data_IF_819539601061
#
_entry.id   IF_819539601061
#
_cell.length_a   1.000
_cell.length_b   1.000
_cell.length_c   1.000
_cell.angle_alpha   90.00
_cell.angle_beta   90.00
_cell.angle_gamma   90.00
#
_symmetry.space_group_name_H-M   'P 1'
#
loop_
_entity.id
_entity.type
_entity.pdbx_description
1 polymer ?
#
# COMPACT_ATOMS: atom_id res chain seq x y z
N UNK A 1 21.28 11.25 -35.04
CA UNK A 1 20.74 9.90 -35.16
C UNK A 1 19.19 10.36 -33.84
N UNK A 2 18.16 10.27 -34.56
CA UNK A 2 17.10 11.26 -33.47
C UNK A 2 16.75 10.14 -33.67
N UNK A 3 16.55 9.68 -31.61
CA UNK A 3 15.40 8.94 -31.29
C UNK A 3 13.89 9.03 -30.90
N UNK A 4 13.32 7.84 -32.18
CA UNK A 4 11.90 8.14 -32.51
C UNK A 4 11.24 8.01 -31.17
N UNK A 5 10.56 8.89 -30.02
CA UNK A 5 9.60 8.85 -29.05
C UNK A 5 8.77 8.37 -29.59
N UNK A 6 8.41 6.63 -29.42
CA UNK A 6 7.39 6.04 -30.41
C UNK A 6 6.28 6.56 -28.68
N UNK A 7 5.44 7.38 -28.73
CA UNK A 7 4.61 7.59 -28.10
C UNK A 7 3.47 6.26 -28.35
N UNK A 8 3.54 5.57 -27.12
CA UNK A 8 2.56 4.65 -27.50
C UNK A 8 1.18 4.92 -27.22
N UNK A 9 0.14 4.50 -28.29
CA UNK A 9 -1.15 5.42 -28.50
C UNK A 9 -1.79 4.61 -27.41
N UNK A 10 -2.56 4.69 -26.44
CA UNK A 10 -3.02 3.73 -25.51
C UNK A 10 -4.46 3.37 -26.04
N UNK A 11 -4.99 2.67 -26.19
CA UNK A 11 -6.24 2.41 -26.56
C UNK A 11 -7.42 2.61 -25.50
N UNK A 12 -8.05 3.68 -25.81
CA UNK A 12 -9.08 4.96 -24.90
C UNK A 12 -10.06 3.57 -24.28
N UNK A 13 -10.62 2.25 -24.66
CA UNK A 13 -11.48 1.61 -24.58
C UNK A 13 -10.96 1.03 -23.24
N UNK A 14 -9.95 0.49 -23.63
CA UNK A 14 -9.17 -0.38 -22.50
C UNK A 14 -8.58 0.21 -21.07
N UNK A 15 -7.82 1.34 -21.63
CA UNK A 15 -7.92 2.77 -20.22
C UNK A 15 -9.15 2.84 -19.84
N UNK A 16 -10.40 3.16 -20.13
CA UNK A 16 -11.22 3.53 -19.38
C UNK A 16 -11.75 2.28 -18.67
N UNK A 17 -12.02 0.88 -19.21
CA UNK A 17 -11.86 -0.43 -18.62
C UNK A 17 -11.26 -0.65 -17.11
N UNK A 18 -10.55 -0.43 -17.44
CA UNK A 18 -8.81 -0.25 -16.55
C UNK A 18 -9.48 0.53 -15.25
N UNK A 19 -10.16 1.46 -15.56
CA UNK A 19 -10.09 3.04 -14.40
C UNK A 19 -11.72 2.50 -13.88
N UNK A 20 -12.41 2.02 -14.76
CA UNK A 20 -13.66 1.39 -13.37
C UNK A 20 -13.22 0.15 -13.04
N UNK A 21 -12.76 -0.65 -13.11
CA UNK A 21 -11.95 -1.63 -12.30
C UNK A 21 -11.22 -1.11 -11.18
N UNK A 22 -10.13 -0.35 -11.31
CA UNK A 22 -9.73 0.41 -10.10
C UNK A 22 -10.51 1.54 -9.42
N UNK A 23 -11.25 1.58 -9.99
CA UNK A 23 -12.41 2.32 -9.05
C UNK A 23 -13.48 1.76 -7.88
N UNK A 24 -12.96 0.27 -7.95
CA UNK A 24 -13.16 -0.61 -6.60
C UNK A 24 -12.19 -0.88 -5.46
N UNK A 25 -11.34 -0.22 -6.24
CA UNK A 25 -9.95 -0.10 -4.51
C UNK A 25 -10.88 0.62 -3.75
N UNK A 26 -10.96 -0.34 -2.72
CA UNK A 26 -11.26 -0.36 -1.34
C UNK A 26 -12.92 -0.08 -1.13
N UNK A 27 -13.62 -0.18 -2.23
CA UNK A 27 -14.91 -0.09 -2.14
C UNK A 27 -15.56 -1.52 -2.98
N UNK A 28 -16.11 -2.46 -1.63
CA UNK A 28 -16.87 -3.75 -2.25
C UNK A 28 -18.07 -3.20 -3.31
N UNK A 29 -19.10 -2.45 -2.50
CA UNK A 29 -19.95 -2.20 -3.88
C UNK A 29 -20.19 -0.44 -4.00
N UNK A 30 -20.63 -0.67 -5.61
CA UNK A 30 -20.64 0.89 -6.11
C UNK A 30 -22.11 0.93 -6.82
N UNK A 31 -22.99 1.76 -6.71
CA UNK A 31 -23.86 2.08 -7.58
C UNK A 31 -23.12 2.46 -8.75
N UNK A 32 -24.26 2.85 -9.70
CA UNK A 32 -23.45 3.38 -11.42
C UNK A 32 -23.46 4.93 -11.36
N UNK A 33 -23.83 5.70 -10.55
CA UNK A 33 -23.69 6.95 -10.12
C UNK A 33 -21.79 6.77 -9.58
N UNK A 34 -21.98 6.09 -8.40
CA UNK A 34 -20.65 6.52 -7.77
C UNK A 34 -19.46 6.51 -8.75
N UNK A 35 -19.46 4.68 -9.56
CA UNK A 35 -18.42 4.39 -10.80
C UNK A 35 -18.51 5.66 -11.53
N UNK A 36 -19.61 6.21 -12.26
CA UNK A 36 -19.77 7.41 -12.88
C UNK A 36 -18.90 8.74 -12.64
N UNK A 37 -18.60 8.95 -11.18
CA UNK A 37 -18.37 9.93 -10.40
C UNK A 37 -16.94 9.71 -10.47
N UNK A 38 -16.69 8.37 -10.24
CA UNK A 38 -15.22 7.87 -9.28
C UNK A 38 -14.22 8.15 -10.60
N UNK A 39 -14.90 7.71 -11.87
CA UNK A 39 -14.08 7.46 -13.53
C UNK A 39 -14.37 8.71 -14.00
N UNK A 40 -15.31 9.74 -13.68
CA UNK A 40 -15.04 10.56 -14.65
C UNK A 40 -15.51 10.62 -16.26
N UNK A 41 -16.15 9.60 -16.29
CA UNK A 41 -16.66 9.05 -17.55
C UNK A 41 -18.80 9.16 -17.95
N UNK A 42 -18.89 9.72 -19.09
CA UNK A 42 -20.44 9.93 -19.12
C UNK A 42 -20.82 8.33 -18.54
N UNK A 43 -21.96 8.71 -17.93
CA UNK A 43 -23.17 7.76 -17.96
C UNK A 43 -23.73 6.41 -19.05
N UNK A 44 -23.22 7.05 -20.15
CA UNK A 44 -23.83 5.77 -21.27
C UNK A 44 -22.45 4.84 -21.83
N UNK A 45 -21.51 5.54 -21.67
CA UNK A 45 -20.22 4.74 -21.35
C UNK A 45 -19.60 3.93 -20.05
N UNK A 46 -19.86 4.13 -19.06
CA UNK A 46 -19.93 4.04 -18.22
C UNK A 46 -20.90 2.18 -18.10
N UNK A 47 -22.02 2.71 -18.26
CA UNK A 47 -22.91 1.13 -18.86
C UNK A 47 -22.43 0.08 -19.60
N UNK A 48 -21.97 0.77 -20.26
CA UNK A 48 -21.61 0.12 -21.87
C UNK A 48 -20.10 -1.13 -21.03
N UNK A 49 -19.52 -0.19 -20.82
CA UNK A 49 -18.24 -0.80 -19.96
C UNK A 49 -18.36 -1.88 -19.18
N UNK A 50 -19.27 -1.48 -18.09
CA UNK A 50 -20.16 -2.20 -17.02
C UNK A 50 -20.71 -3.57 -17.94
N UNK A 51 -21.34 -3.54 -18.60
CA UNK A 51 -21.88 -4.56 -18.80
C UNK A 51 -20.56 -5.79 -20.07
N UNK A 52 -20.13 -5.03 -20.33
CA UNK A 52 -18.55 -5.38 -21.48
C UNK A 52 -18.16 -6.45 -20.08
N UNK A 53 -17.55 -5.71 -18.76
CA UNK A 53 -16.97 -6.33 -17.85
C UNK A 53 -17.88 -7.74 -17.41
N UNK A 54 -19.09 -7.57 -17.35
CA UNK A 54 -19.91 -8.37 -16.71
C UNK A 54 -20.13 -9.58 -17.74
N UNK A 55 -19.95 -9.05 -18.82
CA UNK A 55 -19.96 -10.56 -19.47
C UNK A 55 -18.70 -11.36 -18.99
N UNK A 56 -17.78 -10.58 -19.26
CA UNK A 56 -16.53 -11.45 -18.88
C UNK A 56 -16.34 -11.65 -17.69
N UNK A 57 -16.96 -11.84 -16.96
CA UNK A 57 -16.94 -11.81 -15.12
C UNK A 57 -16.14 -11.35 -14.49
N UNK A 58 -15.84 -10.05 -15.22
CA UNK A 58 -14.92 -9.07 -14.09
C UNK A 58 -15.40 -8.35 -12.92
N UNK A 59 -16.86 -7.79 -13.64
CA UNK A 59 -17.73 -7.30 -12.76
C UNK A 59 -18.97 -7.96 -12.55
N UNK A 60 -19.59 -8.09 -11.30
CA UNK A 60 -21.22 -8.68 -11.15
C UNK A 60 -22.03 -7.56 -10.47
N UNK A 61 -23.33 -7.90 -11.06
CA UNK A 61 -24.44 -6.75 -10.48
C UNK A 61 -25.67 -7.14 -9.55
N UNK A 62 -25.65 -6.77 -8.35
CA UNK A 62 -26.13 -7.28 -6.97
C UNK A 62 -27.67 -7.19 -8.10
N UNK A 63 -28.47 -8.45 -7.84
CA UNK A 63 -30.17 -8.20 -8.70
C UNK A 63 -30.61 -7.54 -7.54
N UNK A 64 -31.03 -7.65 -6.60
CA UNK A 64 -31.58 -7.27 -5.46
C UNK A 64 -31.32 -4.91 -5.49
N UNK A 65 -29.93 -4.69 -5.26
CA UNK A 65 -29.52 -3.25 -4.90
C UNK A 65 -28.88 -2.95 -6.04
N UNK A 66 -28.78 -3.39 -7.41
CA UNK A 66 -27.97 -2.87 -8.32
C UNK A 66 -27.11 -2.32 -8.65
N UNK A 67 -26.14 -2.69 -7.28
CA UNK A 67 -24.99 -2.25 -7.01
C UNK A 67 -23.76 -2.94 -7.60
N UNK A 68 -22.75 -2.64 -8.49
CA UNK A 68 -21.39 -3.48 -8.68
C UNK A 68 -20.51 -3.99 -7.83
N UNK A 69 -20.10 -5.11 -8.22
CA UNK A 69 -18.82 -5.28 -7.13
C UNK A 69 -18.27 -6.29 -8.29
N UNK A 70 -16.24 -6.34 -7.57
CA UNK A 70 -15.56 -7.30 -8.39
C UNK A 70 -16.45 -8.84 -8.82
N UNK A 71 -16.12 -8.97 -9.82
CA UNK A 71 -16.52 -10.11 -10.53
C UNK A 71 -15.20 -11.55 -9.98
N UNK A 72 -15.68 -12.85 -10.50
CA UNK A 72 -14.96 -14.11 -10.08
C UNK A 72 -13.88 -13.78 -10.94
N UNK A 73 -14.04 -13.57 -12.10
CA UNK A 73 -12.06 -13.20 -12.77
C UNK A 73 -10.91 -12.53 -12.34
N UNK A 74 -11.76 -11.72 -11.42
CA UNK A 74 -10.98 -11.05 -10.72
C UNK A 74 -9.93 -11.83 -9.53
N UNK A 75 -10.23 -12.50 -8.94
CA UNK A 75 -10.29 -13.85 -8.06
C UNK A 75 -9.20 -14.72 -8.87
N UNK A 76 -9.75 -15.00 -10.12
CA UNK A 76 -9.29 -16.30 -11.13
C UNK A 76 -7.72 -16.06 -11.13
N UNK A 77 -7.90 -14.75 -11.51
CA UNK A 77 -6.38 -14.10 -12.49
C UNK A 77 -5.40 -13.39 -10.83
N UNK A 78 -6.06 -13.08 -9.98
CA UNK A 78 -5.32 -12.87 -8.16
C UNK A 78 -4.19 -14.64 -8.15
N UNK A 79 -5.40 -15.27 -8.66
CA UNK A 79 -4.74 -16.42 -7.89
C UNK A 79 -3.50 -16.62 -8.58
N UNK A 80 -2.95 -16.35 -9.77
CA UNK A 80 -2.02 -17.06 -10.22
C UNK A 80 -0.39 -16.02 -10.53
N UNK A 81 -1.12 -14.48 -9.76
CA UNK A 81 0.48 -13.98 -8.94
C UNK A 81 0.68 -14.14 -7.27
N UNK A 82 1.91 -15.34 -8.03
CA UNK A 82 2.07 -16.03 -6.59
C UNK A 82 2.50 -15.64 -5.80
N UNK A 83 3.25 -14.59 -5.26
CA UNK A 83 4.16 -14.49 -4.59
C UNK A 83 3.43 -13.16 -2.93
N UNK A 84 2.11 -12.58 -3.12
CA UNK A 84 2.21 -12.10 -2.04
C UNK A 84 0.65 -12.89 -1.62
N UNK A 85 0.10 -13.98 -2.00
CA UNK A 85 -0.88 -14.51 -1.40
C UNK A 85 -0.20 -15.19 -0.23
N UNK A 86 1.24 -15.86 -0.38
CA UNK A 86 1.39 -16.90 1.14
C UNK A 86 2.34 -15.84 1.57
N UNK A 87 2.83 -14.35 1.77
CA UNK A 87 3.48 -13.92 2.22
C UNK A 87 2.01 -13.13 3.46
N UNK A 88 1.10 -13.18 2.81
CA UNK A 88 -0.33 -12.54 3.61
C UNK A 88 -0.52 -13.60 4.71
N UNK A 89 -0.75 -14.40 4.17
CA UNK A 89 -1.09 -15.91 5.22
C UNK A 89 0.01 -16.31 5.91
N UNK A 90 1.10 -16.19 6.10
CA UNK A 90 2.22 -16.05 6.83
C UNK A 90 1.97 -14.83 7.85
N UNK A 91 1.61 -13.58 7.80
CA UNK A 91 2.18 -12.39 8.41
C UNK A 91 0.69 -12.12 8.66
N UNK A 92 -0.37 -12.41 8.51
CA UNK A 92 -1.43 -12.01 8.91
C UNK A 92 -1.98 -12.20 10.68
N UNK A 93 -1.67 -13.79 10.92
CA UNK A 93 -2.23 -14.17 12.10
C UNK A 93 -1.22 -13.31 13.36
N UNK A 94 0.37 -13.09 12.58
CA UNK A 94 1.24 -12.33 13.54
C UNK A 94 1.03 -11.31 14.02
N UNK A 95 0.25 -10.79 13.20
CA UNK A 95 -0.04 -8.95 12.73
C UNK A 95 -1.43 -8.50 13.52
N UNK A 96 -2.47 -10.03 13.40
CA UNK A 96 -3.14 -9.53 14.36
C UNK A 96 -3.37 -10.09 15.97
N UNK A 97 -2.51 -10.69 16.00
CA UNK A 97 -1.98 -10.35 17.66
C UNK A 97 -0.94 -9.54 17.99
N UNK A 98 -0.07 -8.52 16.95
CA UNK A 98 0.40 -7.43 17.37
C UNK A 98 -0.72 -6.64 17.54
N UNK A 99 -1.58 -6.18 16.75
CA UNK A 99 -3.05 -5.23 16.64
C UNK A 99 -3.66 -4.99 17.82
N UNK A 100 -4.00 -6.40 17.97
CA UNK A 100 -4.65 -6.65 19.50
C UNK A 100 -4.01 -6.68 20.73
N UNK A 101 -2.83 -6.81 20.77
CA UNK A 101 -2.00 -6.41 22.29
C UNK A 101 -1.91 -4.93 22.35
N UNK A 102 -1.45 -3.94 21.47
CA UNK A 102 -1.21 -2.81 21.36
C UNK A 102 -2.55 -1.93 20.90
N UNK A 103 -3.61 -2.40 20.26
CA UNK A 103 -4.68 -1.66 20.40
C UNK A 103 -4.56 -0.58 18.57
N UNK A 104 -3.59 -1.02 18.46
CA UNK A 104 -3.06 -0.13 17.02
C UNK A 104 -3.73 -0.42 15.72
N UNK A 105 -3.65 0.45 14.42
CA UNK A 105 -3.63 0.20 13.36
C UNK A 105 -2.31 -0.40 12.38
N UNK A 106 -2.07 -2.24 12.24
CA UNK A 106 -1.04 -2.69 11.96
C UNK A 106 -0.97 -2.93 10.32
N UNK A 107 -0.30 -2.88 9.41
CA UNK A 107 -0.21 -2.89 7.95
C UNK A 107 1.02 -3.95 7.22
N UNK A 108 0.44 -4.89 6.41
CA UNK A 108 1.42 -5.38 5.98
C UNK A 108 1.78 -4.61 4.09
N UNK A 109 2.98 -4.27 3.55
CA UNK A 109 2.92 -3.75 2.41
C UNK A 109 4.48 -4.17 1.81
N UNK A 110 4.62 -4.37 0.55
CA UNK A 110 5.53 -4.22 -0.22
C UNK A 110 5.92 -3.53 -1.20
N UNK A 111 6.67 -3.51 -1.75
CA UNK A 111 7.41 -2.52 -2.87
C UNK A 111 7.12 -3.21 -4.05
N UNK A 112 6.68 -2.45 -5.15
CA UNK A 112 6.16 -2.57 -6.56
C UNK A 112 6.53 -1.23 -7.16
N UNK A 113 7.37 -1.45 -8.17
CA UNK A 113 7.57 -0.89 -9.40
C UNK A 113 8.14 1.06 -8.75
N UNK A 114 8.30 1.15 -7.77
CA UNK A 114 8.36 2.65 -7.16
C UNK A 114 7.25 3.17 -6.04
N UNK A 115 6.43 2.36 -6.21
CA UNK A 115 5.32 2.13 -5.23
C UNK A 115 5.35 1.26 -3.97
N UNK A 116 4.73 1.74 -2.93
CA UNK A 116 4.33 1.23 -1.67
C UNK A 116 2.50 0.47 -1.33
N UNK A 117 2.44 -0.58 -1.65
CA UNK A 117 1.34 -1.18 -2.16
C UNK A 117 0.99 -2.15 -0.62
N UNK A 118 -0.22 -1.26 -0.11
CA UNK A 118 -0.99 -2.03 1.46
C UNK A 118 -1.31 -3.20 0.72
N UNK A 119 -0.46 -4.41 1.17
CA UNK A 119 -0.97 -5.88 1.40
C UNK A 119 -2.44 -6.08 2.28
N UNK A 120 -2.38 -5.84 3.29
CA UNK A 120 -3.33 -5.81 4.30
C UNK A 120 -3.53 -4.90 5.21
N UNK A 121 -4.40 -4.49 6.10
CA UNK A 121 -4.66 -3.85 7.10
C UNK A 121 -5.26 -4.64 8.00
N UNK A 122 -4.56 -4.44 9.06
CA UNK A 122 -5.23 -5.14 10.55
C UNK A 122 -5.65 -4.12 11.71
N UNK A 123 -7.30 -4.42 11.83
CA UNK A 123 -7.21 -3.03 12.60
C UNK A 123 -7.92 -3.58 14.45
N UNK A 124 -7.66 -3.64 15.90
CA UNK A 124 -8.35 -4.15 16.75
C UNK A 124 -9.27 -2.80 16.79
N UNK A 125 -10.49 -3.72 17.22
CA UNK A 125 -11.83 -2.48 17.66
C UNK A 125 -12.03 -1.47 18.63
N UNK A 126 -10.55 -1.97 19.54
CA UNK A 126 -10.26 -1.15 20.44
C UNK A 126 -9.65 0.00 20.19
N UNK A 127 -8.88 0.23 19.42
CA UNK A 127 -8.05 1.18 19.06
C UNK A 127 -8.46 2.48 18.12
N UNK A 128 -7.23 3.02 17.90
CA UNK A 128 -7.80 4.13 16.46
C UNK A 128 -7.12 3.53 15.31
N UNK A 129 -8.66 3.10 14.40
CA UNK A 129 -8.83 2.54 12.90
C UNK A 129 -7.90 4.08 12.07
N UNK A 130 -7.07 3.74 11.58
CA UNK A 130 -6.13 4.69 10.09
C UNK A 130 -6.61 3.75 9.25
N UNK A 131 -7.79 4.86 8.43
CA UNK A 131 -8.18 4.69 7.27
C UNK A 131 -7.77 5.12 5.57
N UNK A 132 -7.04 5.83 5.81
CA UNK A 132 -6.45 6.93 4.69
C UNK A 132 -5.60 5.85 3.36
N UNK A 133 -4.88 4.36 4.23
CA UNK A 133 -4.15 3.91 3.67
C UNK A 133 -5.14 2.46 3.00
N UNK A 134 -6.18 2.18 2.28
CA UNK A 134 -6.36 1.46 1.71
C UNK A 134 -6.02 0.02 0.79
N UNK A 135 -6.18 -1.37 1.56
CA UNK A 135 -5.71 -2.39 0.89
C UNK A 135 -5.61 -2.36 -0.30
N UNK A 136 -4.59 -2.33 -1.31
CA UNK A 136 -4.16 -2.33 -2.87
C UNK A 136 -3.81 -0.82 -3.21
N UNK A 137 -4.20 0.33 -2.17
CA UNK A 137 -3.47 1.46 -2.11
C UNK A 137 -2.42 1.86 -1.91
N UNK A 138 -1.58 2.77 -2.64
CA UNK A 138 -0.34 2.91 -2.13
C UNK A 138 -0.29 4.66 -1.61
N UNK A 139 1.02 4.61 -0.89
CA UNK A 139 1.37 6.17 -0.22
C UNK A 139 1.86 7.03 -1.19
N UNK A 140 2.37 8.11 -1.00
CA UNK A 140 3.56 8.93 -1.41
C UNK A 140 4.66 8.20 -1.07
N UNK A 141 5.74 7.77 -1.68
CA UNK A 141 7.10 7.61 -1.11
C UNK A 141 8.15 8.12 -0.34
N UNK A 142 7.74 9.52 0.09
CA UNK A 142 8.15 9.78 0.97
C UNK A 142 7.52 10.51 2.23
N UNK A 143 6.26 9.60 2.07
CA UNK A 143 5.36 10.14 3.06
C UNK A 143 5.13 8.52 4.12
N UNK A 144 4.86 8.59 5.25
CA UNK A 144 4.77 7.32 6.13
C UNK A 144 6.11 6.53 6.28
N UNK A 145 5.45 5.51 7.13
CA UNK A 145 7.21 4.44 7.96
C UNK A 145 7.53 3.72 6.49
N UNK A 146 6.59 2.98 6.45
CA UNK A 146 6.70 1.87 5.11
C UNK A 146 7.40 2.30 3.78
N UNK A 147 6.81 2.99 3.04
CA UNK A 147 7.47 3.76 1.82
C UNK A 147 9.04 4.22 1.98
N UNK A 148 8.87 4.74 3.18
CA UNK A 148 10.48 5.02 2.71
C UNK A 148 11.23 3.87 3.15
N UNK A 149 10.95 2.96 4.34
CA UNK A 149 11.74 2.07 4.82
C UNK A 149 11.42 1.11 3.22
N UNK A 150 10.71 0.91 2.25
CA UNK A 150 10.73 -0.25 1.73
C UNK A 150 11.74 0.28 0.19
N UNK A 151 11.46 1.91 0.51
CA UNK A 151 12.31 2.37 -0.71
C UNK A 151 14.20 2.44 -0.25
N UNK A 152 14.35 2.60 1.12
CA UNK A 152 15.85 2.80 1.25
C UNK A 152 16.06 1.55 1.18
N UNK A 153 15.58 0.42 0.74
CA UNK A 153 16.28 -0.98 1.04
C UNK A 153 16.44 -1.27 -0.76
N UNK A 154 16.04 -0.51 -1.62
CA UNK A 154 15.79 -0.66 -3.14
C UNK A 154 17.32 -0.33 -3.51
N UNK A 155 17.67 -0.99 -4.67
CA UNK A 155 19.06 -0.62 -5.51
C UNK A 155 19.41 0.93 -5.37
N UNK A 156 20.49 1.61 -5.76
CA UNK A 156 20.56 3.02 -6.06
C UNK A 156 19.91 3.32 -6.84
N UNK A 157 20.30 2.45 -8.44
CA UNK A 157 19.46 2.78 -9.44
C UNK A 157 17.80 3.05 -9.32
N UNK A 158 17.24 2.24 -8.62
CA UNK A 158 16.01 2.38 -8.31
C UNK A 158 15.95 3.42 -7.49
N UNK A 159 16.46 3.75 -6.57
CA UNK A 159 16.35 5.06 -5.59
C UNK A 159 16.40 6.49 -6.18
N UNK A 160 16.98 6.47 -7.33
CA UNK A 160 17.51 7.63 -8.51
C UNK A 160 16.29 7.94 -8.82
N UNK A 161 15.83 6.74 -9.82
CA UNK A 161 14.65 6.74 -10.43
C UNK A 161 13.44 6.90 -9.95
N UNK A 162 13.11 6.31 -8.63
CA UNK A 162 11.64 7.28 -7.98
C UNK A 162 12.18 8.78 -7.67
N UNK A 163 13.11 8.83 -7.12
CA UNK A 163 13.86 10.38 -6.64
C UNK A 163 13.38 11.19 -8.20
N UNK A 164 13.18 10.98 -9.05
CA UNK A 164 13.19 12.01 -10.04
C UNK A 164 11.45 12.01 -9.98
N UNK A 165 10.93 11.54 -9.35
CA UNK A 165 9.04 11.77 -9.23
C UNK A 165 9.03 12.83 -8.50
N UNK A 166 8.11 13.92 -8.13
CA UNK A 166 7.49 14.96 -7.76
C UNK A 166 7.47 13.93 -5.94
N UNK A 167 7.92 14.98 -5.07
CA UNK A 167 7.29 14.61 -3.97
C UNK A 167 5.99 15.40 -3.39
N UNK A 168 5.43 14.91 -2.27
CA UNK A 168 4.03 15.31 -1.74
C UNK A 168 4.21 15.47 -0.01
N UNK A 169 4.04 17.12 0.21
CA UNK A 169 3.86 17.04 1.20
C UNK A 169 2.15 16.57 1.74
N UNK A 170 2.11 15.72 2.33
CA UNK A 170 1.01 15.48 2.84
C UNK A 170 0.98 16.43 4.33
N UNK A 171 1.93 16.71 4.86
CA UNK A 171 2.02 17.78 6.05
C UNK A 171 3.03 18.68 5.94
N UNK A 172 3.15 19.58 6.75
CA UNK A 172 4.29 20.61 6.92
C UNK A 172 5.45 19.64 7.82
N UNK A 173 5.69 18.86 7.94
CA UNK A 173 6.76 17.77 8.48
C UNK A 173 6.91 16.90 7.39
N UNK A 174 6.19 16.66 6.49
CA UNK A 174 6.59 15.84 4.85
C UNK A 174 8.19 16.34 4.85
N UNK A 175 9.20 15.68 4.52
CA UNK A 175 10.09 16.17 4.01
C UNK A 175 10.40 16.10 2.82
N UNK A 176 10.55 17.00 1.95
CA UNK A 176 10.70 17.70 0.91
C UNK A 176 12.10 18.46 0.14
N UNK A 177 12.84 18.08 0.69
CA UNK A 177 14.30 18.23 -0.42
C UNK A 177 14.38 16.88 -0.28
N UNK A 178 15.07 16.51 -2.06
CA UNK A 178 15.49 15.37 -2.37
C UNK A 178 17.08 14.71 -1.61
N UNK A 179 17.77 15.87 -1.34
CA UNK A 179 19.11 15.51 -0.38
C UNK A 179 19.03 15.06 0.82
N UNK A 180 18.03 16.09 1.87
CA UNK A 180 17.69 15.43 2.97
C UNK A 180 16.76 14.11 2.80
N UNK A 181 16.11 13.62 2.00
CA UNK A 181 15.28 12.41 1.99
C UNK A 181 16.22 11.77 1.45
N UNK A 182 17.22 11.81 0.64
CA UNK A 182 18.33 10.33 0.54
C UNK A 182 18.92 10.51 2.19
N UNK A 183 19.90 11.40 2.49
CA UNK A 183 20.35 10.96 3.96
C UNK A 183 19.42 10.76 4.65
N UNK A 184 17.97 10.47 4.98
CA UNK A 184 17.29 9.92 5.62
C UNK A 184 16.85 8.18 5.11
N UNK A 185 16.79 8.29 3.94
CA UNK A 185 17.12 6.73 3.29
C UNK A 185 18.06 6.10 3.77
N UNK A 186 19.25 6.41 3.57
CA UNK A 186 20.54 6.17 4.06
C UNK A 186 20.68 5.65 5.64
N UNK A 187 19.57 6.60 6.95
CA UNK A 187 19.57 6.43 8.03
C UNK A 187 18.99 5.24 8.10
N UNK A 188 17.82 4.71 7.31
CA UNK A 188 17.01 3.86 7.50
C UNK A 188 17.91 2.96 7.24
N UNK A 189 18.29 2.40 6.12
CA UNK A 189 18.65 1.28 5.41
C UNK A 189 19.60 1.00 6.78
N UNK A 190 20.35 2.21 7.68
CA UNK A 190 21.57 1.71 8.71
C UNK A 190 20.67 0.86 10.02
N UNK A 191 19.36 1.56 10.30
CA UNK A 191 18.77 1.35 11.32
C UNK A 191 18.10 0.40 11.33
N UNK A 192 17.86 -0.33 9.69
CA UNK A 192 16.60 -0.96 9.99
C UNK A 192 15.14 -1.15 10.18
N UNK A 193 15.13 0.17 10.70
CA UNK A 193 13.65 1.08 11.06
C UNK A 193 13.43 2.16 10.39
N UNK A 194 12.42 2.52 10.29
CA UNK A 194 11.72 3.63 10.33
C UNK A 194 10.49 4.23 11.15
N UNK A 195 11.11 5.51 11.87
CA UNK A 195 9.49 6.02 12.78
C UNK A 195 9.31 7.61 12.39
N UNK A 196 8.06 7.20 11.37
CA UNK A 196 7.28 8.57 10.93
C UNK A 196 6.23 9.60 11.85
N UNK A 197 7.22 10.31 12.02
CA UNK A 197 6.24 11.17 12.71
C UNK A 197 5.29 12.52 12.35
N UNK A 198 4.32 12.53 12.38
CA UNK A 198 2.97 13.63 11.60
C UNK A 198 3.30 13.77 10.27
N UNK A 199 4.10 13.43 9.71
CA UNK A 199 4.57 13.24 8.09
C UNK A 199 3.14 12.74 7.09
N UNK A 200 2.71 12.04 7.50
CA UNK A 200 1.00 11.96 6.70
C UNK A 200 -0.27 12.54 7.65
N UNK A 201 -0.32 12.55 8.81
CA UNK A 201 -0.92 13.61 9.22
C UNK A 201 -0.44 13.43 10.93
N UNK A 202 -0.99 14.86 11.10
CA UNK A 202 -0.11 15.62 12.49
C UNK A 202 -1.19 14.98 13.35
N UNK A 203 -0.63 14.61 14.36
CA UNK A 203 -0.55 13.77 16.04
C UNK A 203 -0.49 12.11 15.31
N UNK A 204 -0.17 11.86 14.55
CA UNK A 204 0.14 10.14 13.99
C UNK A 204 1.55 9.67 13.43
N UNK A 205 1.78 8.86 14.27
CA UNK A 205 3.18 8.38 13.97
C UNK A 205 3.06 7.01 13.09
N UNK A 206 3.82 6.53 12.12
CA UNK A 206 4.20 5.22 11.32
C UNK A 206 5.40 4.42 11.87
N UNK A 207 5.63 3.32 12.69
CA UNK A 207 7.05 2.67 13.00
C UNK A 207 6.80 1.31 11.74
N UNK A 208 8.14 1.49 10.92
CA UNK A 208 8.07 0.56 10.08
C UNK A 208 9.35 -0.43 10.32
N UNK A 209 9.24 -1.77 9.97
CA UNK A 209 10.70 -2.40 10.09
C UNK A 209 10.36 -3.61 8.91
N UNK A 210 11.50 -3.92 8.12
CA UNK A 210 11.48 -4.99 7.46
C UNK A 210 11.16 -6.33 7.41
N UNK A 211 10.77 -6.80 6.59
CA UNK A 211 10.90 -8.89 6.69
C UNK A 211 11.55 -9.28 5.22
N UNK A 212 12.48 -10.05 6.48
CA UNK A 212 14.07 -10.46 5.20
C UNK A 212 13.88 -11.25 4.66
N UNK A 213 13.99 -12.23 3.54
CA UNK A 213 14.44 -13.78 3.04
C UNK A 213 15.63 -14.04 3.79
N UNK A 214 15.73 -15.35 3.32
CA UNK A 214 17.07 -16.05 3.29
C UNK A 214 18.14 -15.92 3.31
N UNK A 215 18.28 -14.70 2.01
CA UNK A 215 19.31 -13.85 1.40
C UNK A 215 19.98 -12.64 1.63
N UNK A 216 18.57 -12.00 3.17
CA UNK A 216 18.48 -11.05 3.73
C UNK A 216 18.29 -9.43 2.56
N UNK A 217 17.19 -10.15 1.97
CA UNK A 217 16.01 -9.15 0.68
C UNK A 217 15.01 -8.71 1.11
N UNK A 218 14.46 -7.64 1.70
CA UNK A 218 13.28 -7.54 1.73
C UNK A 218 12.06 -7.70 1.35
N UNK A 219 11.17 -8.94 1.58
CA UNK A 219 10.31 -9.26 1.13
C UNK A 219 9.06 -8.28 1.35
N UNK A 220 8.92 -7.96 2.33
CA UNK A 220 7.90 -6.94 2.54
C UNK A 220 8.11 -6.17 3.75
N UNK A 221 7.04 -5.39 4.26
CA UNK A 221 7.63 -4.27 5.40
C UNK A 221 5.99 -4.22 5.90
N UNK A 222 6.08 -4.99 7.53
CA UNK A 222 5.03 -4.68 8.78
C UNK A 222 5.54 -3.31 9.17
N UNK A 223 3.81 -2.45 9.60
CA UNK A 223 4.27 -1.16 10.25
C UNK A 223 2.75 -1.04 10.78
N UNK A 224 2.96 -0.10 12.00
CA UNK A 224 1.65 0.17 12.71
C UNK A 224 2.13 1.88 12.74
N UNK A 225 0.80 2.26 12.64
CA UNK A 225 0.17 3.09 12.91
C UNK A 225 -0.41 3.45 14.28
N UNK A 226 -0.53 5.08 14.71
CA UNK A 226 -1.36 5.05 16.29
C UNK A 226 -1.21 6.76 16.62
N UNK A 227 -1.53 7.23 17.60
CA UNK A 227 -1.52 8.38 17.87
C UNK A 227 0.25 8.75 18.20
N UNK A 228 0.64 9.64 18.04
CA UNK A 228 2.29 10.45 17.94
C UNK A 228 2.45 9.83 19.45
N UNK A 229 1.59 10.57 20.73
CA UNK A 229 1.96 9.97 22.53
C UNK A 229 2.14 9.07 22.36
N UNK A 230 1.41 7.50 21.71
CA UNK A 230 1.15 6.04 21.94
C UNK A 230 2.86 5.31 21.41
N UNK A 231 3.06 6.02 20.52
CA UNK A 231 3.92 5.48 19.36
C UNK A 231 5.31 6.23 19.92
N UNK A 232 5.54 7.28 20.51
CA UNK A 232 7.20 7.67 20.63
C UNK A 232 6.84 8.68 22.24
N UNK A 233 7.84 8.11 22.62
CA UNK A 233 8.14 8.22 23.99
C UNK A 233 9.33 8.81 23.89
N UNK A 234 10.04 10.22 25.08
CA UNK A 234 11.25 10.94 24.56
C UNK A 234 12.01 10.83 23.43
N UNK A 235 11.32 10.68 22.13
CA UNK A 235 12.26 10.85 20.89
C UNK A 235 11.94 9.42 20.46
N UNK A 236 11.89 8.81 21.13
CA UNK A 236 12.21 7.13 20.42
C UNK A 236 10.84 6.28 20.44
N UNK A 237 10.63 5.47 19.56
CA UNK A 237 9.37 4.85 19.13
C UNK A 237 9.47 3.63 20.59
N UNK A 238 8.38 3.48 21.29
CA UNK A 238 7.87 2.56 22.20
C UNK A 238 7.53 1.25 22.08
N UNK A 239 7.35 0.95 20.35
CA UNK A 239 7.03 -0.56 20.38
C UNK A 239 8.01 -0.98 19.36
N UNK A 240 9.19 -1.00 19.17
CA UNK A 240 9.82 -0.87 17.79
C UNK A 240 10.17 -2.50 18.19
N UNK A 241 10.77 -2.91 19.74
CA UNK A 241 11.31 -4.20 20.19
C UNK A 241 10.39 -5.21 19.77
N UNK A 242 8.91 -4.75 20.16
CA UNK A 242 7.64 -5.79 19.69
C UNK A 242 7.59 -5.56 18.29
N UNK A 243 7.63 -4.80 17.09
CA UNK A 243 7.67 -5.01 15.87
C UNK A 243 8.48 -5.69 15.11
N UNK A 244 9.88 -5.44 15.79
CA UNK A 244 10.96 -6.55 15.24
C UNK A 244 10.54 -7.97 15.53
N UNK A 245 10.72 -8.29 16.94
CA UNK A 245 10.08 -9.47 17.53
C UNK A 245 8.70 -10.23 16.40
N UNK A 246 7.89 -9.15 15.73
CA UNK A 246 6.72 -9.55 15.04
C UNK A 246 7.32 -9.95 13.40
N UNK A 247 8.70 -8.97 12.96
CA UNK A 247 8.85 -9.13 11.82
C UNK A 247 10.16 -10.59 11.95
N UNK A 248 10.57 -10.90 12.90
CA UNK A 248 11.71 -12.34 13.09
C UNK A 248 10.56 -13.30 12.96
N UNK A 249 9.41 -13.92 13.73
CA UNK A 249 8.52 -14.44 13.72
C UNK A 249 8.28 -14.82 12.33
N UNK A 250 7.57 -14.04 11.49
CA UNK A 250 7.51 -13.47 10.23
C UNK A 250 8.55 -14.52 8.97
N UNK A 251 9.78 -13.86 9.26
CA UNK A 251 11.05 -14.68 9.15
C UNK A 251 11.22 -15.99 9.20
N UNK A 252 11.24 -16.76 10.37
CA UNK A 252 11.12 -18.16 10.26
C UNK A 252 10.04 -18.88 9.89
N UNK A 253 8.70 -18.27 9.65
CA UNK A 253 7.35 -19.06 8.92
C UNK A 253 7.91 -18.95 7.68
N UNK A 254 9.00 -17.91 7.24
CA UNK A 254 8.84 -18.19 5.41
C UNK A 254 10.22 -19.21 4.72
N UNK A 255 10.69 -19.24 6.21
CA UNK A 255 12.27 -19.77 5.84
C UNK A 255 11.69 -21.88 6.42
N UNK A 256 10.54 -21.85 6.60
CA UNK A 256 10.17 -23.25 6.73
C UNK A 256 9.41 -23.37 5.47
#
# INVERSE_FOLDING_TARGET
MTEKNTTIQNVRAVTRALAILNSFAGKNLQSLAEVTLGTGLDKGTTRRLLLTLMDSGFIMQDPATQHYRLGRAIRDLAANVADDLDLKAIALPVMTELAADLHITAFISVYDEGDTVCLDRIHDMKGIEVHWWAIGGTLPYNCGGAPKLLLAYQPPQEITRVLKRPMVAMTPKSVMDVTEFRDQLEKIRRRGWECAVDDVALGLTALAVPVLDRNGDVVCCISMAGLTPQMVSRGRPVHLARLQAAAEQIERRLKQ
#
